data_IF_656670410315
#
_entry.id   IF_656670410315
#
_cell.length_a   1.000
_cell.length_b   1.000
_cell.length_c   1.000
_cell.angle_alpha   90.00
_cell.angle_beta   90.00
_cell.angle_gamma   90.00
#
_symmetry.space_group_name_H-M   'P 1'
#
loop_
_entity.id
_entity.type
_entity.pdbx_description
1 polymer ?
#
# COMPACT_ATOMS: atom_id res chain seq x y z
N UNK A 1 0.94 -21.88 5.52
CA UNK A 1 2.29 -20.74 6.20
C UNK A 1 2.12 -19.66 7.15
N UNK A 2 2.49 -19.64 7.76
CA UNK A 2 2.37 -18.18 8.96
C UNK A 2 3.28 -17.66 8.81
N UNK A 3 3.25 -16.15 8.66
CA UNK A 3 4.21 -15.03 8.53
C UNK A 3 3.95 -13.93 9.86
N UNK A 4 4.92 -13.85 10.80
CA UNK A 4 4.82 -12.80 12.08
C UNK A 4 4.54 -11.90 11.97
N UNK A 5 4.34 -10.69 12.48
CA UNK A 5 4.30 -9.22 12.49
C UNK A 5 5.41 -8.74 12.35
N UNK A 6 6.28 -9.47 13.52
CA UNK A 6 8.01 -9.04 13.79
C UNK A 6 8.69 -9.45 12.42
N UNK A 7 8.35 -10.73 11.19
CA UNK A 7 9.31 -10.71 10.61
C UNK A 7 9.13 -10.64 9.51
N UNK A 8 8.17 -8.91 9.08
CA UNK A 8 7.70 -8.38 7.84
C UNK A 8 9.08 -7.44 7.90
N UNK A 9 9.17 -7.26 6.32
CA UNK A 9 10.41 -6.85 6.41
C UNK A 9 9.86 -4.88 5.63
N UNK A 10 10.39 -4.16 6.16
CA UNK A 10 10.58 -2.58 6.26
C UNK A 10 10.73 -2.04 5.03
N UNK A 11 10.56 -1.38 4.22
CA UNK A 11 10.58 -0.78 3.31
C UNK A 11 10.79 0.59 3.24
N UNK A 12 11.23 1.80 3.32
CA UNK A 12 10.99 3.09 3.51
C UNK A 12 11.32 3.48 1.83
N UNK A 13 10.15 4.10 1.23
CA UNK A 13 10.40 4.71 -0.08
C UNK A 13 10.45 6.19 -0.14
N UNK A 14 11.36 6.85 0.07
CA UNK A 14 10.85 8.39 -0.35
C UNK A 14 10.10 8.62 -1.84
N UNK A 15 9.31 9.86 -1.87
CA UNK A 15 9.50 10.08 -2.78
C UNK A 15 7.84 9.09 -4.32
N UNK A 16 7.43 8.04 -2.94
CA UNK A 16 7.10 6.60 -3.88
C UNK A 16 6.19 7.36 -4.91
N UNK A 17 6.73 6.54 -6.55
CA UNK A 17 5.58 7.06 -8.05
C UNK A 17 5.43 8.90 -7.85
N UNK A 18 6.29 9.57 -7.19
CA UNK A 18 6.22 10.81 -7.09
C UNK A 18 5.77 11.25 -6.48
N UNK A 19 5.25 10.82 -5.38
CA UNK A 19 4.21 11.12 -4.32
C UNK A 19 5.03 12.10 -3.32
N UNK A 20 4.45 12.65 -2.24
CA UNK A 20 5.02 13.53 -1.07
C UNK A 20 5.52 12.76 -0.02
N UNK A 21 6.56 13.13 0.68
CA UNK A 21 7.13 12.30 1.82
C UNK A 21 7.82 11.01 1.27
N UNK A 22 8.00 10.14 2.48
CA UNK A 22 8.50 8.61 2.74
C UNK A 22 7.18 7.59 2.62
N UNK A 23 7.30 6.46 2.11
CA UNK A 23 6.49 5.58 1.97
C UNK A 23 6.55 4.84 2.91
N UNK A 24 6.07 4.16 3.70
CA UNK A 24 6.51 3.09 5.16
C UNK A 24 5.96 1.29 4.48
N UNK A 25 6.35 0.95 4.08
CA UNK A 25 5.82 -0.45 3.79
C UNK A 25 6.17 -1.59 4.31
N UNK A 26 5.48 -2.43 5.10
CA UNK A 26 5.64 -3.35 5.86
C UNK A 26 5.37 -4.62 5.30
N UNK A 27 6.40 -5.11 4.20
CA UNK A 27 5.95 -6.29 3.73
C UNK A 27 6.50 -7.64 3.80
N UNK A 28 5.19 -8.33 3.62
CA UNK A 28 4.80 -10.06 4.08
C UNK A 28 5.79 -10.86 2.73
N UNK A 29 7.46 -11.04 3.28
CA UNK A 29 8.16 -11.29 1.93
C UNK A 29 7.55 -13.19 2.38
N UNK A 30 7.13 -13.51 1.22
CA UNK A 30 6.67 -14.51 0.85
C UNK A 30 7.63 -15.29 0.11
N UNK A 31 8.96 -16.22 0.60
CA UNK A 31 10.10 -16.68 -0.67
C UNK A 31 8.44 -18.43 -1.41
N UNK A 32 7.47 -18.27 -1.09
CA UNK A 32 6.68 -18.90 -1.85
C UNK A 32 5.16 -18.57 -2.41
N UNK A 33 5.62 -17.62 -2.95
CA UNK A 33 4.16 -16.21 -3.69
C UNK A 33 3.38 -17.46 -4.23
N UNK A 34 2.17 -17.15 -3.96
CA UNK A 34 0.84 -17.79 -5.14
C UNK A 34 1.15 -17.52 -6.29
N UNK A 35 1.28 -18.37 -7.22
CA UNK A 35 1.90 -17.93 -8.81
C UNK A 35 1.13 -16.34 -9.62
N UNK A 36 -0.20 -16.14 -8.85
CA UNK A 36 -0.76 -15.05 -9.69
C UNK A 36 -0.54 -14.13 -8.34
N UNK A 37 0.47 -13.97 -7.09
CA UNK A 37 0.37 -12.99 -6.47
C UNK A 37 2.15 -11.84 -6.33
N UNK A 38 1.94 -11.07 -6.35
CA UNK A 38 3.31 -10.31 -6.86
C UNK A 38 4.00 -9.80 -5.58
N UNK A 39 2.91 -9.00 -4.42
CA UNK A 39 2.91 -8.38 -2.88
C UNK A 39 1.60 -8.18 -2.24
N UNK A 40 2.23 -8.43 -0.83
CA UNK A 40 1.38 -8.47 0.01
C UNK A 40 1.74 -7.66 1.23
N UNK A 41 1.26 -6.35 1.44
CA UNK A 41 2.00 -5.22 2.64
C UNK A 41 0.90 -4.58 2.89
N UNK A 42 1.55 -4.30 4.26
CA UNK A 42 0.82 -2.90 4.73
C UNK A 42 1.75 -1.32 4.40
N UNK A 43 1.16 -0.50 4.29
CA UNK A 43 1.30 0.84 3.50
C UNK A 43 1.19 1.85 4.58
N UNK A 44 2.11 2.38 5.01
CA UNK A 44 1.81 3.71 6.08
C UNK A 44 2.35 4.96 5.59
N UNK A 45 1.28 5.56 5.91
CA UNK A 45 1.39 7.21 4.99
C UNK A 45 1.25 8.02 6.57
N UNK A 46 2.47 8.71 6.81
CA UNK A 46 2.37 9.75 7.63
C UNK A 46 1.31 10.82 7.50
N UNK A 47 0.65 12.00 8.10
CA UNK A 47 0.17 13.17 7.51
C UNK A 47 1.07 13.96 6.47
N UNK A 48 0.82 14.13 5.45
CA UNK A 48 1.77 14.67 4.17
C UNK A 48 2.44 14.38 3.84
N UNK A 49 2.60 12.87 3.64
CA UNK A 49 2.88 12.01 2.93
C UNK A 49 2.03 11.54 1.82
N UNK A 50 2.47 11.34 0.60
CA UNK A 50 1.59 10.74 -0.43
C UNK A 50 1.98 9.29 -1.25
N UNK A 51 1.39 8.60 -1.80
CA UNK A 51 1.52 7.92 -2.92
C UNK A 51 1.17 8.01 -4.31
N UNK A 52 2.23 8.42 -5.09
CA UNK A 52 1.71 9.03 -6.64
C UNK A 52 1.03 8.69 -7.81
N UNK A 53 0.11 8.93 -8.18
CA UNK A 53 -0.90 8.59 -9.60
C UNK A 53 0.06 7.64 -9.95
N UNK A 54 -0.60 6.07 -10.24
CA UNK A 54 -0.09 5.40 -11.82
C UNK A 54 -0.14 4.48 -11.47
N UNK A 55 -0.59 3.55 -12.86
CA UNK A 55 -1.06 2.50 -13.66
C UNK A 55 -0.94 1.81 -13.56
N UNK A 56 -1.48 0.65 -13.08
CA UNK A 56 -1.59 -0.72 -13.18
C UNK A 56 -2.21 -1.56 -14.83
N UNK A 57 -0.94 -2.32 -14.97
CA UNK A 57 -1.46 -2.93 -16.11
C UNK A 57 -1.23 -4.46 -15.99
N UNK A 58 -2.36 -4.87 -16.42
CA UNK A 58 -2.32 -6.60 -15.81
C UNK A 58 -2.16 -7.14 -14.13
N UNK A 59 -2.75 -6.44 -13.62
CA UNK A 59 -3.15 -6.32 -12.05
C UNK A 59 -3.72 -5.92 -11.43
N UNK A 60 -4.26 -7.20 -10.80
CA UNK A 60 -5.55 -6.16 -9.43
C UNK A 60 -4.55 -5.89 -8.38
N UNK A 61 -5.03 -4.67 -7.78
CA UNK A 61 -4.37 -4.01 -6.70
C UNK A 61 -5.83 -4.13 -5.94
N UNK A 62 -6.05 -4.47 -4.36
CA UNK A 62 -6.96 -4.50 -3.31
C UNK A 62 -6.68 -3.37 -2.30
N UNK A 63 -6.61 -2.66 -2.37
CA UNK A 63 -6.76 -1.93 -0.93
C UNK A 63 -7.52 -2.05 0.54
N UNK A 64 -6.93 -2.33 1.85
CA UNK A 64 -8.05 -1.97 2.71
C UNK A 64 -7.70 -1.36 3.16
N UNK A 65 -8.67 -0.08 4.14
CA UNK A 65 -8.09 0.74 4.89
C UNK A 65 -7.86 0.24 6.49
N UNK A 66 -7.46 0.26 7.23
CA UNK A 66 -7.85 -0.08 8.75
C UNK A 66 -7.47 1.04 9.94
N UNK A 67 -6.62 2.58 9.26
CA UNK A 67 -6.52 2.98 9.98
C UNK A 67 -6.33 4.34 9.72
N UNK A 68 -6.92 5.28 10.51
CA UNK A 68 -6.90 6.46 9.69
C UNK A 68 -7.83 7.04 8.80
N UNK A 69 -7.74 8.41 7.77
CA UNK A 69 -8.39 8.68 6.86
C UNK A 69 -7.18 9.02 5.82
N UNK A 70 -7.46 8.44 4.58
CA UNK A 70 -7.01 8.98 3.13
C UNK A 70 -7.03 9.54 2.16
N UNK A 71 -7.31 10.50 1.74
CA UNK A 71 -8.13 10.77 0.59
C UNK A 71 -7.42 9.98 -0.92
N UNK A 72 -8.41 9.38 -1.73
CA UNK A 72 -7.83 8.29 -2.95
C UNK A 72 -8.44 9.21 -4.03
N UNK A 73 -7.46 9.02 -4.64
CA UNK A 73 -7.80 9.72 -6.45
C UNK A 73 -8.01 8.14 -7.23
N UNK A 74 -9.64 7.81 -7.62
CA UNK A 74 -9.97 7.30 -8.38
C UNK A 74 -10.06 7.29 -9.60
N UNK A 75 -9.25 7.38 -11.04
CA UNK A 75 -9.25 7.52 -12.18
C UNK A 75 -9.88 9.06 -12.19
N UNK A 76 -9.60 9.58 -11.03
CA UNK A 76 -10.08 11.32 -11.64
C UNK A 76 -10.85 11.69 -10.45
N UNK A 77 -11.05 10.82 -9.76
CA UNK A 77 -12.35 11.38 -8.48
C UNK A 77 -11.45 11.03 -7.38
N UNK A 78 -11.79 11.76 -6.62
CA UNK A 78 -11.15 12.03 -5.10
C UNK A 78 -11.97 11.38 -4.15
N UNK A 79 -11.77 10.54 -3.56
CA UNK A 79 -12.52 9.84 -2.41
C UNK A 79 -12.11 9.79 -1.06
N UNK A 80 -12.68 10.52 0.05
CA UNK A 80 -12.21 9.77 1.43
C UNK A 80 -12.37 8.82 1.85
N UNK A 81 -11.29 7.85 2.52
CA UNK A 81 -11.47 6.43 2.48
C UNK A 81 -11.08 6.44 4.23
N UNK A 82 -12.14 5.63 4.84
CA UNK A 82 -12.42 5.49 6.24
C UNK A 82 -11.69 3.92 6.60
N UNK A 83 -11.50 3.66 7.74
CA UNK A 83 -11.61 2.59 8.58
C UNK A 83 -12.66 1.61 8.00
N UNK A 84 -12.10 0.12 7.57
CA UNK A 84 -13.32 -0.56 7.04
C UNK A 84 -13.39 -0.81 5.58
N UNK A 85 -13.09 0.13 5.43
CA UNK A 85 -13.28 0.95 3.33
C UNK A 85 -12.57 0.10 2.80
N UNK A 86 -12.76 -0.76 1.14
CA UNK A 86 -11.72 -1.38 -0.04
C UNK A 86 -11.97 -0.81 -0.73
#
# INVERSE_FOLDING_TARGET
>A
MIIRAEDRKQILTPNARGGDGTLDKRDYVLENMPENAKMFAEIKLEPGCSLGTHTHTGEYEVFFFHEGEVTLNDNGTERKMHPGDF
#
